data_IF_544384594346
#
_entry.id   IF_544384594346
#
_cell.length_a   1.000
_cell.length_b   1.000
_cell.length_c   1.000
_cell.angle_alpha   90.00
_cell.angle_beta   90.00
_cell.angle_gamma   90.00
#
_symmetry.space_group_name_H-M   'P 1'
#
loop_
_entity.id
_entity.type
_entity.pdbx_description
1 polymer ?
#
# COMPACT_ATOMS: atom_id res chain seq x y z
N UNK A 1 -14.00 4.85 -18.66
CA UNK A 1 -12.76 5.17 -18.48
C UNK A 1 -11.55 3.85 -18.36
N UNK A 2 -10.86 3.65 -18.92
CA UNK A 2 -9.93 2.20 -17.98
C UNK A 2 -8.98 2.86 -17.32
N UNK A 3 -8.29 1.60 -16.32
CA UNK A 3 -7.39 2.33 -15.47
C UNK A 3 -6.15 1.78 -16.58
N UNK A 4 -5.16 2.17 -16.07
CA UNK A 4 -4.01 2.14 -16.87
C UNK A 4 -2.83 1.82 -15.58
N UNK A 5 -1.37 0.98 -16.33
CA UNK A 5 -0.39 1.07 -15.22
C UNK A 5 0.29 2.28 -14.85
N UNK A 6 0.61 2.76 -13.59
CA UNK A 6 1.46 4.15 -13.72
C UNK A 6 2.17 3.73 -13.54
N UNK A 7 3.74 4.60 -14.24
CA UNK A 7 4.80 4.82 -14.64
C UNK A 7 5.44 4.63 -13.26
N UNK A 8 6.62 3.68 -12.50
CA UNK A 8 7.39 4.07 -11.59
C UNK A 8 8.19 5.09 -12.41
N UNK A 9 8.01 6.80 -10.71
CA UNK A 9 8.65 7.89 -10.60
C UNK A 9 10.17 7.93 -10.75
N UNK A 10 10.66 6.40 -10.99
CA UNK A 10 12.50 6.23 -11.08
C UNK A 10 12.61 5.00 -11.64
N UNK A 11 13.87 4.38 -11.94
CA UNK A 11 14.39 3.35 -12.89
C UNK A 11 13.86 1.75 -11.69
N UNK A 12 13.84 1.04 -12.19
CA UNK A 12 13.77 -0.29 -11.24
C UNK A 12 14.71 -0.58 -10.48
N UNK A 13 16.37 0.04 -10.77
CA UNK A 13 17.22 -0.21 -9.79
C UNK A 13 17.59 0.59 -8.73
N UNK A 14 16.74 1.86 -8.78
CA UNK A 14 16.92 3.11 -7.99
C UNK A 14 16.93 2.50 -6.56
N UNK A 15 16.08 1.38 -6.37
CA UNK A 15 16.22 1.17 -4.41
C UNK A 15 17.16 0.15 -4.49
N UNK A 16 17.96 0.22 -4.90
CA UNK A 16 18.99 -1.21 -4.95
C UNK A 16 20.12 -0.37 -4.11
N UNK A 17 21.06 -1.12 -3.16
CA UNK A 17 21.06 -2.63 -2.90
C UNK A 17 19.18 -3.26 -1.47
N UNK A 18 18.53 -2.21 -1.56
CA UNK A 18 17.85 -2.45 -0.29
C UNK A 18 16.44 -3.41 -0.93
N UNK A 19 15.61 -2.71 -2.23
CA UNK A 19 14.75 -3.70 -2.89
C UNK A 19 16.01 -4.14 -4.25
N UNK A 20 15.53 -5.50 -4.78
CA UNK A 20 16.13 -5.33 -6.06
C UNK A 20 15.51 -5.10 -7.43
N UNK A 21 16.19 -4.72 -8.92
CA UNK A 21 15.80 -4.55 -9.82
C UNK A 21 14.66 -5.72 -10.51
N UNK A 22 15.05 -6.87 -10.07
CA UNK A 22 14.26 -8.19 -10.98
C UNK A 22 12.78 -8.30 -10.07
N UNK A 23 12.83 -7.72 -8.90
CA UNK A 23 11.59 -7.97 -8.22
C UNK A 23 11.05 -6.88 -8.28
N UNK A 24 11.21 -5.85 -8.64
CA UNK A 24 10.70 -4.18 -8.61
C UNK A 24 10.19 -3.98 -10.05
N UNK A 25 10.68 -4.82 -11.20
CA UNK A 25 10.71 -4.99 -12.76
C UNK A 25 9.34 -6.25 -12.76
N UNK A 26 9.27 -7.50 -12.01
CA UNK A 26 8.37 -8.16 -12.05
C UNK A 26 7.07 -8.00 -11.15
N UNK A 27 7.33 -7.34 -10.16
CA UNK A 27 6.37 -6.88 -9.09
C UNK A 27 5.35 -5.45 -9.62
N UNK A 28 5.71 -4.21 -10.32
CA UNK A 28 5.03 -3.79 -11.66
C UNK A 28 4.96 -4.04 -12.43
N UNK A 29 5.55 -4.50 -13.46
CA UNK A 29 5.18 -5.24 -15.03
C UNK A 29 4.06 -6.48 -15.12
N UNK A 30 4.22 -7.55 -14.09
CA UNK A 30 3.25 -8.75 -13.76
C UNK A 30 1.95 -8.45 -13.10
N UNK A 31 2.58 -8.36 -11.85
CA UNK A 31 1.32 -8.18 -10.82
C UNK A 31 0.81 -7.08 -10.54
N UNK A 32 1.11 -5.95 -11.11
CA UNK A 32 0.09 -4.60 -10.79
C UNK A 32 -0.72 -4.84 -12.27
N UNK A 33 0.32 -5.30 -13.26
CA UNK A 33 -0.66 -4.72 -14.89
C UNK A 33 -1.59 -5.87 -14.54
N UNK A 34 -1.31 -7.28 -14.02
CA UNK A 34 -2.88 -8.05 -13.72
C UNK A 34 -3.57 -7.31 -12.91
N UNK A 35 -3.79 -6.99 -11.95
CA UNK A 35 -4.47 -6.12 -11.45
C UNK A 35 -5.34 -5.38 -12.05
N UNK A 36 -4.96 -4.60 -12.67
CA UNK A 36 -5.17 -3.49 -13.60
C UNK A 36 -5.99 -4.09 -14.55
N UNK A 37 -5.43 -5.39 -15.16
CA UNK A 37 -6.31 -5.65 -16.17
C UNK A 37 -7.48 -6.06 -15.90
N UNK A 38 -7.57 -7.43 -14.47
CA UNK A 38 -9.10 -7.64 -14.10
C UNK A 38 -9.64 -6.77 -13.64
N UNK A 39 -9.45 -5.79 -12.97
CA UNK A 39 -10.60 -4.53 -12.69
C UNK A 39 -11.08 -3.95 -14.00
N UNK A 40 -10.30 -3.63 -14.85
CA UNK A 40 -10.88 -3.07 -16.21
C UNK A 40 -11.62 -4.13 -16.96
N UNK A 41 -11.67 -5.45 -16.59
CA UNK A 41 -12.74 -6.51 -17.12
C UNK A 41 -13.72 -6.64 -16.35
N UNK A 42 -13.55 -6.85 -14.53
CA UNK A 42 -15.07 -6.77 -14.09
C UNK A 42 -15.34 -5.36 -14.14
N UNK A 43 -14.98 -4.22 -14.77
CA UNK A 43 -15.81 -3.01 -14.84
C UNK A 43 -16.71 -2.95 -16.14
N UNK A 44 -16.47 -3.91 -16.71
CA UNK A 44 -17.29 -3.64 -18.24
C UNK A 44 -18.36 -3.71 -18.11
N UNK A 45 -19.08 -2.73 -18.88
CA UNK A 45 -20.82 -2.37 -18.61
C UNK A 45 -20.79 -2.13 -16.84
N UNK A 46 -20.28 -1.82 -16.35
CA UNK A 46 -20.32 -0.91 -15.36
C UNK A 46 -19.94 0.69 -15.61
N UNK A 47 -20.54 1.21 -16.27
CA UNK A 47 -19.85 2.69 -16.96
C UNK A 47 -19.73 3.75 -15.46
N UNK A 48 -21.12 3.26 -14.80
CA UNK A 48 -21.00 3.90 -13.12
C UNK A 48 -20.10 4.18 -12.29
N UNK A 49 -19.26 3.16 -12.34
CA UNK A 49 -18.08 2.55 -11.04
C UNK A 49 -16.70 2.88 -12.05
N UNK A 50 -16.33 2.42 -13.45
CA UNK A 50 -15.64 2.41 -14.68
C UNK A 50 -14.88 3.83 -14.45
N UNK A 51 -15.70 5.01 -14.27
CA UNK A 51 -15.35 6.33 -14.36
C UNK A 51 -14.46 6.99 -13.26
N UNK A 52 -14.66 6.01 -11.90
CA UNK A 52 -14.52 6.73 -10.18
C UNK A 52 -12.62 6.54 -10.46
N UNK A 53 -12.03 7.49 -9.79
CA UNK A 53 -10.81 6.39 -9.37
C UNK A 53 -10.84 5.64 -8.42
N UNK A 54 -9.59 4.75 -8.99
CA UNK A 54 -9.52 3.16 -8.01
C UNK A 54 -9.32 3.50 -6.08
N UNK A 55 -9.00 4.47 -5.86
CA UNK A 55 -9.36 4.76 -4.35
C UNK A 55 -10.71 5.23 -4.37
N UNK A 56 -11.40 5.88 -5.01
CA UNK A 56 -12.91 5.99 -4.79
C UNK A 56 -13.63 4.81 -5.01
N UNK A 57 -13.35 3.93 -5.95
CA UNK A 57 -14.15 2.65 -5.90
C UNK A 57 -13.99 2.01 -5.11
N UNK A 58 -12.77 1.83 -4.72
CA UNK A 58 -12.92 0.52 -3.03
C UNK A 58 -13.33 1.08 -2.14
N UNK A 59 -13.92 2.36 -1.83
CA UNK A 59 -14.28 2.70 -0.86
C UNK A 59 -16.53 2.64 -1.13
N UNK A 60 -16.37 2.07 -2.48
CA UNK A 60 -17.94 1.42 -2.92
C UNK A 60 -18.18 0.09 -3.25
N UNK A 61 -17.42 -0.83 -2.37
CA UNK A 61 -17.72 -1.73 -2.75
C UNK A 61 -18.56 -2.11 -2.38
N UNK A 62 -19.92 -1.68 -1.85
CA UNK A 62 -20.79 -2.49 -1.48
C UNK A 62 -21.84 -2.12 -2.27
N UNK A 63 -21.72 -0.59 -3.04
CA UNK A 63 -23.07 -0.51 -4.24
C UNK A 63 -22.30 -0.85 -5.60
N UNK A 64 -21.28 -1.98 -5.37
CA UNK A 64 -20.73 -2.74 -7.23
C UNK A 64 -22.07 -3.79 -7.00
N UNK A 65 -22.15 -4.50 -8.46
CA UNK A 65 -22.91 -5.85 -8.12
C UNK A 65 -22.30 -7.14 -7.22
N UNK A 66 -23.35 -7.51 -7.02
CA UNK A 66 -22.87 -8.64 -5.83
C UNK A 66 -22.07 -9.85 -6.34
N UNK A 67 -22.32 -9.71 -7.70
CA UNK A 67 -21.32 -11.07 -8.96
C UNK A 67 -20.16 -10.28 -8.93
N UNK A 68 -19.47 -8.72 -8.87
CA UNK A 68 -18.23 -8.22 -9.00
C UNK A 68 -17.55 -7.45 -7.86
N UNK A 69 -18.49 -7.90 -6.56
CA UNK A 69 -17.48 -7.35 -5.42
C UNK A 69 -16.34 -7.97 -5.07
N UNK A 70 -16.35 -9.55 -5.08
CA UNK A 70 -14.95 -10.08 -4.88
C UNK A 70 -13.70 -10.04 -5.48
N UNK A 71 -13.97 -9.58 -7.27
CA UNK A 71 -13.15 -9.68 -8.10
C UNK A 71 -12.59 -8.22 -7.66
N UNK A 72 -13.01 -6.99 -8.06
CA UNK A 72 -13.13 -5.48 -7.59
C UNK A 72 -12.50 -5.90 -6.29
N UNK A 73 -12.50 -5.97 -5.50
CA UNK A 73 -12.29 -6.24 -3.76
C UNK A 73 -10.57 -6.67 -4.30
N UNK A 74 -10.36 -7.72 -5.29
CA UNK A 74 -8.83 -7.93 -4.73
C UNK A 74 -8.42 -7.10 -6.08
N UNK A 75 -8.66 -7.01 -7.30
CA UNK A 75 -8.13 -6.18 -8.05
C UNK A 75 -7.82 -4.66 -8.31
N UNK A 76 -8.75 -4.45 -7.96
CA UNK A 76 -9.12 -2.49 -7.93
C UNK A 76 -8.36 -2.30 -6.49
N UNK A 77 -8.82 -2.99 -5.46
CA UNK A 77 -7.44 -3.25 -4.08
C UNK A 77 -6.41 -3.40 -4.28
N UNK A 78 -5.79 -4.42 -5.76
CA UNK A 78 -4.33 -4.37 -5.79
C UNK A 78 -4.29 -3.28 -6.49
N UNK A 79 -4.72 -2.62 -7.36
CA UNK A 79 -4.01 -1.75 -8.31
C UNK A 79 -4.35 -0.45 -7.42
N UNK A 80 -4.95 -0.11 -6.35
CA UNK A 80 -4.90 1.14 -5.21
C UNK A 80 -3.89 0.66 -4.48
N UNK A 81 -3.32 -0.19 -3.48
CA UNK A 81 -2.57 -0.77 -2.96
C UNK A 81 -1.26 -0.46 -3.72
N UNK A 82 -0.66 -0.77 -5.06
CA UNK A 82 0.85 -0.77 -5.69
C UNK A 82 0.86 0.56 -6.26
N UNK A 83 -0.34 1.50 -6.45
CA UNK A 83 0.32 2.37 -6.90
C UNK A 83 0.55 3.60 -5.70
N UNK A 84 0.18 3.41 -4.72
CA UNK A 84 0.24 3.83 -3.15
C UNK A 84 1.74 3.28 -3.23
N UNK A 85 1.93 2.48 -3.16
CA UNK A 85 3.43 1.35 -2.93
C UNK A 85 4.30 2.21 -3.22
N UNK A 86 4.57 2.29 -5.15
CA UNK A 86 5.73 2.96 -5.66
C UNK A 86 5.59 3.99 -5.50
N UNK A 87 4.75 5.33 -5.28
CA UNK A 87 5.14 6.77 -5.05
C UNK A 87 5.75 6.85 -3.30
N UNK A 88 5.33 5.58 -2.88
CA UNK A 88 5.98 5.72 -0.86
C UNK A 88 7.25 5.17 -0.89
N UNK A 89 7.55 4.75 -2.64
CA UNK A 89 9.37 4.37 -1.80
C UNK A 89 10.45 5.58 -2.94
N UNK A 90 11.68 5.58 -2.10
CA UNK A 90 12.52 6.89 -2.35
C UNK A 90 13.72 6.80 -1.44
N UNK A 91 15.01 6.58 -1.93
CA UNK A 91 16.04 6.45 -0.95
C UNK A 91 16.40 8.32 -0.60
N UNK A 92 16.99 8.30 0.44
CA UNK A 92 17.62 9.60 0.88
C UNK A 92 16.73 10.60 1.33
N UNK A 93 15.16 10.11 1.67
CA UNK A 93 14.50 10.96 2.61
C UNK A 93 14.73 11.27 3.72
N UNK A 94 14.25 11.79 4.53
CA UNK A 94 14.30 12.15 6.22
C UNK A 94 12.95 12.05 6.57
N UNK A 95 12.82 11.41 7.81
CA UNK A 95 10.99 11.64 8.70
C UNK A 95 11.52 13.08 9.72
N UNK A 96 10.68 13.81 9.55
CA UNK A 96 10.86 15.31 9.83
C UNK A 96 9.57 16.02 10.00
N UNK A 97 9.32 17.35 10.30
CA UNK A 97 7.93 18.01 10.22
C UNK A 97 6.66 17.80 10.86
N UNK A 98 5.83 17.69 10.31
CA UNK A 98 4.42 17.44 11.62
C UNK A 98 3.85 16.22 11.15
N UNK A 99 4.68 15.30 10.01
CA UNK A 99 4.28 14.00 10.39
C UNK A 99 5.02 13.31 11.79
N UNK A 100 6.64 13.69 11.25
CA UNK A 100 7.22 12.94 12.70
C UNK A 100 6.77 13.68 14.13
N UNK A 101 6.27 14.90 14.07
CA UNK A 101 5.80 15.33 15.52
C UNK A 101 4.58 14.76 16.00
N UNK A 102 3.50 14.24 14.87
CA UNK A 102 2.88 13.50 14.84
C UNK A 102 2.80 11.68 15.27
N UNK A 103 3.89 11.37 14.91
CA UNK A 103 4.27 9.83 15.20
C UNK A 103 4.74 9.89 16.74
N UNK A 104 5.50 10.83 17.05
CA UNK A 104 6.70 11.30 18.45
C UNK A 104 4.86 11.01 19.08
N UNK A 105 4.05 11.64 19.20
CA UNK A 105 2.61 11.93 19.91
C UNK A 105 1.89 11.21 19.96
N UNK A 106 2.02 10.09 18.89
CA UNK A 106 0.57 9.10 18.83
C UNK A 106 1.58 7.66 19.46
N UNK A 107 2.61 7.19 19.37
CA UNK A 107 3.37 6.27 19.20
C UNK A 107 4.05 6.90 20.38
N UNK A 108 4.96 7.57 21.02
CA UNK A 108 6.07 8.38 22.09
C UNK A 108 7.31 8.36 21.45
N UNK A 109 7.41 7.24 20.29
CA UNK A 109 8.77 7.79 19.26
C UNK A 109 8.73 7.14 18.53
N UNK A 110 9.48 7.66 17.84
CA UNK A 110 9.71 7.04 16.03
C UNK A 110 9.68 5.20 16.38
N UNK A 111 11.36 5.06 17.24
CA UNK A 111 11.36 3.51 17.64
C UNK A 111 10.01 3.17 17.59
N UNK A 112 9.57 3.74 18.72
CA UNK A 112 7.98 2.76 19.01
C UNK A 112 6.84 2.09 17.78
N UNK A 113 7.10 3.44 17.32
CA UNK A 113 6.50 3.48 15.61
C UNK A 113 6.80 2.48 14.76
N UNK A 114 8.18 2.45 14.76
CA UNK A 114 9.01 1.20 13.96
C UNK A 114 8.98 -0.08 14.23
N UNK A 115 8.84 0.09 15.32
CA UNK A 115 8.08 -1.47 16.34
C UNK A 115 7.41 -2.17 15.80
N UNK A 116 6.44 -1.23 16.34
CA UNK A 116 4.86 -1.49 16.01
C UNK A 116 4.55 -1.83 14.34
N UNK A 117 5.01 -1.17 13.71
CA UNK A 117 5.04 -1.45 12.18
C UNK A 117 5.81 -2.52 11.80
N UNK A 118 7.02 -2.88 12.14
CA UNK A 118 7.39 -4.37 11.84
C UNK A 118 6.78 -5.37 12.36
N UNK A 119 6.05 -4.88 13.63
CA UNK A 119 5.30 -6.34 14.28
C UNK A 119 4.15 -6.61 13.83
N UNK A 120 3.46 -5.42 12.85
CA UNK A 120 2.48 -5.80 12.62
C UNK A 120 2.51 -6.53 11.09
N UNK A 121 3.33 -6.21 10.18
CA UNK A 121 4.07 -6.43 8.88
C UNK A 121 4.94 -7.99 8.92
N UNK A 122 5.61 -8.74 10.22
CA UNK A 122 6.05 -9.42 10.34
C UNK A 122 4.78 -10.74 10.90
N UNK A 123 3.91 -10.20 11.80
CA UNK A 123 2.64 -11.27 12.46
C UNK A 123 1.41 -11.16 11.20
N UNK A 124 1.15 -10.14 10.25
CA UNK A 124 0.44 -10.73 8.98
C UNK A 124 0.62 -12.05 8.47
N UNK A 125 -0.23 -13.47 9.29
CA UNK A 125 -0.37 -14.36 8.30
C UNK A 125 -0.63 -14.56 6.52
N UNK A 126 0.32 -15.13 6.22
CA UNK A 126 0.09 -14.93 4.37
C UNK A 126 0.52 -13.82 4.00
N UNK A 127 -0.55 -13.48 2.95
CA UNK A 127 -0.15 -12.33 2.24
C UNK A 127 -1.37 -11.56 2.61
N UNK A 128 -0.60 -9.93 2.43
CA UNK A 128 -1.43 -8.95 3.31
C UNK A 128 -0.24 -7.58 2.99
N UNK A 129 -1.07 -6.65 3.53
CA UNK A 129 0.02 -5.04 3.70
C UNK A 129 -0.55 -4.71 5.30
N UNK A 130 0.80 -4.38 5.56
CA UNK A 130 1.20 -3.24 6.47
C UNK A 130 0.81 -1.86 6.80
N UNK A 131 -0.04 -0.93 7.11
CA UNK A 131 0.07 0.37 7.01
C UNK A 131 0.11 1.39 8.21
N UNK A 132 0.69 2.51 7.72
CA UNK A 132 0.12 3.65 8.80
C UNK A 132 -0.73 4.52 8.19
N UNK A 133 -1.72 4.40 9.01
CA UNK A 133 -3.39 4.95 8.83
C UNK A 133 -3.65 6.53 9.70
N UNK A 134 -4.12 7.67 9.01
CA UNK A 134 -4.72 8.15 9.47
C UNK A 134 -6.21 8.13 10.11
N UNK A 135 -6.23 8.14 11.37
CA UNK A 135 -8.26 7.61 11.90
C UNK A 135 -8.36 9.09 12.59
N UNK A 136 -8.98 10.04 11.89
CA UNK A 136 -9.71 11.47 12.44
C UNK A 136 -8.12 12.13 12.78
N UNK A 137 -7.77 12.46 13.90
CA UNK A 137 -6.60 13.15 14.07
C UNK A 137 -5.48 12.15 14.66
N UNK A 138 -5.62 11.04 14.51
CA UNK A 138 -4.33 10.17 15.24
C UNK A 138 -4.00 8.92 14.33
N UNK A 139 -2.73 8.45 14.33
CA UNK A 139 -1.95 8.41 13.30
C UNK A 139 -2.25 6.85 14.09
N UNK A 140 -2.54 5.57 13.43
CA UNK A 140 -2.08 4.19 13.83
C UNK A 140 -1.44 3.36 13.06
N UNK A 141 -1.17 2.10 13.30
CA UNK A 141 -0.44 1.34 13.01
C UNK A 141 -1.63 0.08 12.58
N UNK A 142 -1.88 -0.88 11.45
CA UNK A 142 -3.31 -1.35 11.12
C UNK A 142 -2.03 -2.78 9.53
N UNK A 143 -2.74 -3.57 9.80
CA UNK A 143 -2.76 -4.38 8.57
C UNK A 143 -3.53 -4.92 8.31
N UNK A 144 -3.69 -5.78 6.61
CA UNK A 144 -4.85 -5.88 6.05
C UNK A 144 -4.29 -7.07 5.15
N UNK A 145 -5.07 -8.36 5.26
CA UNK A 145 -5.17 -9.74 4.02
C UNK A 145 -5.17 -9.19 2.79
N UNK A 146 -4.46 -10.03 2.19
CA UNK A 146 -4.48 -10.07 0.29
C UNK A 146 -4.64 -8.61 0.10
N UNK A 147 -5.42 -8.33 -0.85
CA UNK A 147 -5.39 -6.79 -1.44
C UNK A 147 -5.93 -5.70 -0.36
N UNK A 148 -6.39 -5.82 0.11
CA UNK A 148 -7.75 -5.25 1.44
C UNK A 148 -7.34 -3.67 1.35
N UNK A 149 -7.44 -2.78 1.32
CA UNK A 149 -7.05 -1.70 2.26
C UNK A 149 -7.73 -1.23 3.10
N UNK A 150 -7.30 0.04 3.98
CA UNK A 150 -7.99 0.61 4.87
C UNK A 150 -9.01 1.53 4.38
N UNK A 151 -8.61 1.86 3.11
CA UNK A 151 -10.30 2.63 2.56
C UNK A 151 -11.16 1.81 2.46
N UNK A 152 -11.21 0.61 2.40
CA UNK A 152 -12.40 -0.64 2.15
C UNK A 152 -13.30 -0.28 3.50
N UNK A 153 -12.79 0.30 4.46
CA UNK A 153 -13.37 0.33 6.20
C UNK A 153 -13.40 -0.79 6.77
N UNK A 154 -13.83 -1.18 7.87
CA UNK A 154 -13.79 -2.41 9.05
C UNK A 154 -14.63 -3.19 8.74
N UNK A 155 -15.55 -3.04 7.76
CA UNK A 155 -16.43 -4.48 7.48
C UNK A 155 -15.74 -5.08 6.66
N UNK A 156 -15.22 -4.52 5.74
CA UNK A 156 -14.78 -5.74 4.52
C UNK A 156 -13.12 -5.37 4.50
N UNK A 157 -12.20 -4.77 5.07
CA UNK A 157 -11.11 -5.20 5.82
C UNK A 157 -10.10 -5.08 6.88
N UNK A 158 -10.81 -5.06 7.80
CA UNK A 158 -11.09 -4.99 8.94
C UNK A 158 -10.16 -4.32 9.87
N UNK A 159 -10.22 -3.19 9.09
CA UNK A 159 -9.06 -2.18 9.16
C UNK A 159 -9.79 -0.68 8.57
N UNK A 160 -9.34 0.50 9.38
CA UNK A 160 -10.18 1.57 8.17
C UNK A 160 -9.05 2.89 8.91
N UNK A 161 -9.00 3.93 7.78
CA UNK A 161 -8.34 4.98 8.16
C UNK A 161 -7.78 5.76 6.59
N UNK A 162 -6.89 6.50 6.85
CA UNK A 162 -6.66 6.95 5.55
C UNK A 162 -4.69 6.31 5.41
N UNK A 163 -4.53 5.98 4.36
CA UNK A 163 -3.05 5.23 4.47
C UNK A 163 -2.04 6.23 4.24
N UNK A 164 -1.20 6.54 5.12
CA UNK A 164 0.23 7.73 4.94
C UNK A 164 1.52 6.64 4.55
N UNK A 165 1.02 5.75 4.62
CA UNK A 165 2.28 4.52 4.26
C UNK A 165 1.97 3.19 4.15
N UNK A 166 2.56 2.54 3.52
CA UNK A 166 2.24 0.89 3.36
C UNK A 166 3.38 -0.23 2.60
N UNK A 167 3.35 -1.07 3.02
CA UNK A 167 4.32 -1.57 3.17
C UNK A 167 3.46 -3.36 2.45
N UNK A 168 4.03 -3.75 1.27
CA UNK A 168 3.64 -4.76 0.83
C UNK A 168 4.56 -6.36 1.45
N UNK A 169 3.66 -7.23 1.72
CA UNK A 169 4.43 -8.37 2.74
C UNK A 169 4.11 -9.63 2.31
N UNK A 170 3.40 -9.30 0.65
CA UNK A 170 3.14 -11.20 -0.25
C UNK A 170 4.98 -11.44 -0.16
N UNK A 171 4.59 -12.52 -0.59
CA UNK A 171 6.33 -13.26 -0.64
C UNK A 171 6.51 -13.00 -2.11
N UNK A 172 5.51 -12.28 -2.98
CA UNK A 172 6.53 -11.60 -4.59
C UNK A 172 6.88 -10.54 -4.86
N UNK A 173 6.60 -9.85 -3.20
CA UNK A 173 7.42 -8.55 -2.71
C UNK A 173 8.79 -8.69 -2.31
N UNK A 174 9.41 -9.63 -2.01
CA UNK A 174 10.58 -9.79 -1.31
C UNK A 174 11.49 -11.49 -1.80
N UNK A 175 10.67 -12.66 -2.04
CA UNK A 175 11.30 -13.44 -2.39
C UNK A 175 12.36 -13.96 -3.18
N UNK A 176 12.55 -13.13 -4.22
CA UNK A 176 13.76 -13.28 -4.91
C UNK A 176 15.20 -12.94 -4.46
N UNK A 177 15.02 -11.80 -3.60
CA UNK A 177 16.16 -11.76 -2.90
C UNK A 177 16.08 -11.81 -1.58
N UNK A 178 14.90 -12.49 -0.57
CA UNK A 178 15.51 -12.34 0.64
C UNK A 178 14.67 -13.69 1.54
N UNK A 179 14.05 -14.43 -0.09
CA UNK A 179 13.25 -15.96 0.44
C UNK A 179 12.12 -15.37 1.31
N UNK A 180 12.84 -16.82 2.13
CA UNK A 180 11.53 -16.66 3.49
C UNK A 180 11.53 -15.31 4.53
N UNK A 181 12.86 -14.84 4.10
CA UNK A 181 13.03 -13.71 5.19
C UNK A 181 12.62 -12.21 5.87
N UNK A 182 11.06 -12.40 5.72
CA UNK A 182 9.99 -11.29 5.91
C UNK A 182 11.01 -10.41 6.57
N UNK A 183 11.42 -10.86 7.91
CA UNK A 183 11.64 -9.84 8.49
C UNK A 183 13.00 -8.97 8.32
N UNK A 184 14.06 -9.79 7.69
CA UNK A 184 14.66 -8.75 6.78
C UNK A 184 14.56 -7.84 5.86
N UNK A 185 13.43 -8.13 4.77
CA UNK A 185 12.65 -7.42 3.58
C UNK A 185 12.16 -6.16 4.89
N UNK A 186 11.44 -6.29 5.87
CA UNK A 186 11.02 -5.41 6.66
C UNK A 186 11.80 -4.24 6.89
N UNK A 187 13.25 -4.54 7.45
CA UNK A 187 14.14 -4.03 8.32
C UNK A 187 14.75 -2.97 6.89
N UNK A 188 14.80 -3.81 5.75
CA UNK A 188 15.02 -2.63 4.49
C UNK A 188 14.64 -2.14 3.97
N UNK A 189 13.07 -1.74 3.93
CA UNK A 189 12.02 -0.78 3.90
C UNK A 189 11.94 0.22 4.21
N UNK A 190 13.24 0.24 5.87
CA UNK A 190 13.50 2.03 5.96
C UNK A 190 13.98 2.37 5.32
N UNK A 191 15.31 2.15 4.83
CA UNK A 191 15.66 2.52 3.57
C UNK A 191 15.67 2.97 2.66
N UNK A 192 14.18 3.26 2.17
CA UNK A 192 13.36 3.40 0.79
C UNK A 192 12.00 3.71 1.00
N UNK A 193 12.09 4.53 2.47
CA UNK A 193 10.65 4.97 2.34
C UNK A 193 10.81 6.50 1.72
N UNK A 194 9.82 6.77 1.73
CA UNK A 194 9.85 8.30 1.23
C UNK A 194 8.83 8.97 1.69
N UNK A 195 9.62 9.81 2.61
CA UNK A 195 8.98 10.22 3.69
C UNK A 195 8.39 11.39 3.55
N UNK A 196 8.83 12.03 2.31
CA UNK A 196 7.84 13.18 1.43
C UNK A 196 6.78 13.21 0.95
N UNK A 197 6.81 11.90 0.73
CA UNK A 197 5.66 11.16 0.05
C UNK A 197 4.50 10.82 0.97
N UNK A 198 5.04 10.16 2.32
CA UNK A 198 4.08 10.03 3.24
C UNK A 198 4.10 11.54 4.06
N UNK A 199 4.64 12.55 4.22
CA UNK A 199 4.53 13.53 5.02
C UNK A 199 3.31 14.41 3.88
N UNK A 200 3.44 14.76 2.70
CA UNK A 200 2.64 15.22 1.92
C UNK A 200 1.05 14.75 2.10
N UNK A 201 1.01 13.29 1.94
CA UNK A 201 -0.42 12.71 2.41
C UNK A 201 -0.60 12.84 3.64
N UNK A 202 0.00 12.78 4.65
CA UNK A 202 -1.02 13.74 5.93
C UNK A 202 -1.02 14.90 5.99
N UNK A 203 -0.42 16.01 5.45
CA UNK A 203 -0.58 17.02 5.08
C UNK A 203 -2.10 17.16 4.47
N UNK A 204 -2.57 16.30 3.73
CA UNK A 204 -3.64 16.44 2.56
C UNK A 204 -4.84 16.12 3.73
N UNK A 205 -4.86 15.66 4.70
CA UNK A 205 -5.93 14.77 5.49
C UNK A 205 -5.61 15.31 6.97
N UNK A 206 -4.80 16.12 7.73
CA UNK A 206 -4.87 16.40 9.18
C UNK A 206 -5.81 17.80 9.05
#
# INVERSE_FOLDING_TARGET
MSYILPSLPYAYDALEPHFDKQTMEIHHTKHHQTYVNNANAALENLPEFADLLVEELITKLDQVPADKKTVLRNNAGGHANHSLFWKGLKKGTTLQGDLKAAIERDFGSVDNFKAEFEKAAATRFGSGWAWLVLKGDKLAVVSTANQDSPLMGEAISGASGFPILGLDVWEHAYYLKFQNRRPDYIKEFWNVVNWDEAAARFAAKK
#
